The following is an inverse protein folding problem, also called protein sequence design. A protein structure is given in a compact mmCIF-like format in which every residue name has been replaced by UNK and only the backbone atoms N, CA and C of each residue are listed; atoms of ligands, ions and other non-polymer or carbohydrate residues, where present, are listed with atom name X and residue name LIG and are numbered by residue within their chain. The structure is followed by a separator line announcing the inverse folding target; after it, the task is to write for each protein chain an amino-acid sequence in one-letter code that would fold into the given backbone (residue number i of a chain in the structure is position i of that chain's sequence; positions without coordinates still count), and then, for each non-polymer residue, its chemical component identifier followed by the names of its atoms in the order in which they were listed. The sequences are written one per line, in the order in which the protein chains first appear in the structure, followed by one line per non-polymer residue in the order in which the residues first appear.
data_IF_678736510005
#
_entry.id   IF_678736510005
#
_cell.length_a   1.000
_cell.length_b   1.000
_cell.length_c   1.000
_cell.angle_alpha   90.00
_cell.angle_beta   90.00
_cell.angle_gamma   90.00
#
_symmetry.space_group_name_H-M   'P 1'
#
loop_
_entity.id
_entity.type
_entity.pdbx_description
1 polymer ?
#
# COMPACT_ATOMS: atom_id res chain seq x y z
N UNK A 1 -18.49 -17.47 28.18
CA UNK A 1 -17.76 -17.83 26.87
C UNK A 1 -17.07 -16.78 26.22
N UNK A 2 -15.40 -16.77 26.71
CA UNK A 2 -14.15 -15.85 26.20
C UNK A 2 -14.18 -16.24 24.84
N UNK A 3 -13.51 -15.43 24.26
CA UNK A 3 -13.14 -15.53 22.93
C UNK A 3 -11.88 -15.25 22.93
N UNK A 4 -11.04 -16.44 22.34
CA UNK A 4 -9.63 -17.16 22.64
C UNK A 4 -8.92 -16.47 21.27
N UNK A 5 -8.92 -15.28 20.86
CA UNK A 5 -7.52 -14.76 20.23
C UNK A 5 -6.53 -14.42 21.13
N UNK A 6 -5.68 -15.64 20.55
CA UNK A 6 -4.27 -15.42 20.79
C UNK A 6 -3.59 -13.89 21.00
N UNK A 7 -3.71 -13.34 22.03
CA UNK A 7 -2.74 -12.02 22.14
C UNK A 7 -1.36 -12.42 21.82
N UNK A 8 -1.15 -11.91 20.27
CA UNK A 8 0.29 -11.68 20.30
C UNK A 8 0.93 -11.01 21.31
N UNK A 9 1.61 -11.73 22.47
CA UNK A 9 2.43 -10.59 23.31
C UNK A 9 3.21 -9.98 22.93
N UNK A 10 3.31 -8.70 23.89
CA UNK A 10 3.86 -7.34 23.28
C UNK A 10 5.49 -7.65 23.58
N UNK A 11 5.61 -8.97 23.98
CA UNK A 11 7.66 -9.32 23.45
C UNK A 11 7.67 -9.93 22.23
N UNK A 12 6.66 -10.75 21.61
CA UNK A 12 6.95 -11.36 20.62
C UNK A 12 7.02 -10.05 19.66
N UNK A 13 5.85 -9.04 19.73
CA UNK A 13 6.60 -7.70 18.51
C UNK A 13 7.36 -6.98 18.73
N UNK A 14 7.97 -6.79 20.36
CA UNK A 14 9.58 -6.47 20.63
C UNK A 14 10.10 -7.16 20.01
N UNK A 15 10.40 -8.74 19.44
CA UNK A 15 11.51 -9.03 18.87
C UNK A 15 11.28 -9.19 17.67
N UNK A 16 10.35 -9.46 17.00
CA UNK A 16 10.00 -9.70 15.64
C UNK A 16 10.25 -7.45 15.04
N UNK A 17 10.15 -6.86 16.15
CA UNK A 17 10.74 -5.07 15.67
C UNK A 17 12.29 -5.37 15.74
N UNK A 18 12.71 -6.08 16.97
CA UNK A 18 14.31 -5.94 17.46
C UNK A 18 14.98 -6.86 16.45
N UNK A 19 14.48 -7.90 15.14
CA UNK A 19 14.64 -8.47 14.53
C UNK A 19 14.94 -7.43 13.04
N UNK A 20 13.87 -7.14 12.75
CA UNK A 20 13.79 -5.99 11.50
C UNK A 20 14.73 -4.72 11.40
N UNK A 21 14.71 -3.95 12.68
CA UNK A 21 15.88 -2.88 13.36
C UNK A 21 17.36 -3.39 12.52
N UNK A 22 17.06 -4.24 13.25
CA UNK A 22 18.67 -5.08 13.64
C UNK A 22 19.61 -5.54 11.98
N UNK A 23 18.49 -6.08 11.13
CA UNK A 23 19.06 -6.81 10.11
C UNK A 23 19.50 -5.20 9.02
N UNK A 24 18.42 -4.23 8.98
CA UNK A 24 17.85 -3.18 8.46
C UNK A 24 18.93 -1.67 8.95
N UNK A 25 19.89 -2.07 10.15
CA UNK A 25 20.71 -1.78 10.63
C UNK A 25 21.81 -1.63 10.26
N UNK A 26 22.49 -2.65 9.47
CA UNK A 26 23.39 -3.67 8.45
C UNK A 26 23.99 -3.79 7.47
N UNK A 27 22.57 -3.08 6.79
CA UNK A 27 22.81 -3.12 5.38
C UNK A 27 22.90 -1.53 4.88
N UNK A 28 23.30 -0.67 5.41
CA UNK A 28 23.38 0.27 5.06
C UNK A 28 25.28 0.58 4.97
N UNK A 29 25.79 0.16 5.54
CA UNK A 29 27.35 -0.08 5.71
C UNK A 29 27.84 -1.17 4.03
N UNK A 30 26.83 -1.73 3.09
CA UNK A 30 27.39 -2.47 2.17
C UNK A 30 26.03 -2.79 1.13
N UNK A 31 26.31 -1.80 -0.10
CA UNK A 31 27.26 -1.50 -1.25
C UNK A 31 27.64 -0.25 -1.29
N UNK A 32 28.84 0.01 -2.53
CA UNK A 32 29.05 0.91 -3.34
C UNK A 32 29.95 0.39 -3.90
N UNK A 33 29.64 0.87 -5.82
CA UNK A 33 30.51 0.53 -7.16
C UNK A 33 29.59 -0.73 -7.90
N UNK A 34 28.79 -0.65 -8.60
CA UNK A 34 29.19 -0.72 -10.34
C UNK A 34 28.25 0.13 -10.54
N UNK A 35 28.65 0.69 -11.99
CA UNK A 35 27.59 1.77 -12.85
C UNK A 35 27.26 1.35 -14.66
N UNK A 36 26.37 0.37 -14.61
CA UNK A 36 25.74 0.20 -15.53
C UNK A 36 24.10 -0.17 -15.81
N UNK A 37 23.00 0.10 -14.74
CA UNK A 37 21.83 -0.14 -15.10
C UNK A 37 20.84 1.00 -14.67
N UNK A 38 21.59 1.97 -14.66
CA UNK A 38 21.00 3.37 -13.85
C UNK A 38 19.27 3.78 -14.26
N UNK A 39 18.55 3.30 -14.90
CA UNK A 39 16.85 3.34 -14.81
C UNK A 39 16.34 2.43 -14.07
N UNK A 40 16.14 1.10 -14.63
CA UNK A 40 15.57 0.19 -13.72
C UNK A 40 16.03 0.01 -12.04
N UNK A 41 17.16 -0.14 -11.74
CA UNK A 41 17.83 -0.24 -10.55
C UNK A 41 17.29 1.00 -9.67
N UNK A 42 17.52 2.22 -9.94
CA UNK A 42 17.14 3.28 -9.29
C UNK A 42 15.85 3.59 -8.57
N UNK A 43 15.17 2.67 -9.81
CA UNK A 43 13.04 2.73 -9.24
C UNK A 43 12.87 1.56 -8.44
N UNK A 44 13.93 0.48 -8.17
CA UNK A 44 14.24 -0.02 -7.33
C UNK A 44 14.57 0.02 -5.81
N UNK A 45 15.66 0.96 -5.72
CA UNK A 45 16.47 1.79 -4.61
C UNK A 45 15.17 2.64 -4.21
N UNK A 46 14.51 3.55 -5.04
CA UNK A 46 13.72 4.51 -4.59
C UNK A 46 12.28 3.37 -4.23
N UNK A 47 12.09 2.56 -4.56
CA UNK A 47 10.75 1.72 -4.48
C UNK A 47 11.42 0.87 -2.95
N UNK A 48 12.78 0.25 -2.71
CA UNK A 48 12.77 0.16 -1.56
C UNK A 48 13.23 1.34 -0.40
N UNK A 49 13.27 2.56 -0.37
CA UNK A 49 13.48 3.56 0.03
C UNK A 49 11.72 4.04 0.71
N UNK A 50 11.10 3.89 -0.15
CA UNK A 50 9.44 4.19 -0.12
C UNK A 50 9.28 2.94 0.95
N UNK A 51 9.54 1.66 0.34
CA UNK A 51 9.13 0.44 1.22
C UNK A 51 9.38 0.49 2.78
N UNK A 52 10.84 1.11 3.11
CA UNK A 52 11.06 1.21 4.47
C UNK A 52 10.62 2.69 5.00
N UNK A 53 10.60 3.17 4.81
CA UNK A 53 9.73 4.53 5.29
C UNK A 53 7.95 4.16 5.59
N UNK A 54 7.34 3.42 4.41
CA UNK A 54 6.55 2.84 5.47
C UNK A 54 6.77 2.15 6.53
N UNK A 55 7.83 0.86 6.66
CA UNK A 55 7.78 0.28 7.86
C UNK A 55 8.03 1.30 8.90
N UNK A 56 8.58 2.35 9.19
CA UNK A 56 9.28 3.13 9.94
C UNK A 56 7.71 4.14 10.65
N UNK A 57 7.09 3.97 9.53
CA UNK A 57 5.53 4.91 9.91
C UNK A 57 4.99 4.02 10.73
N UNK A 58 4.74 2.86 10.35
CA UNK A 58 4.02 2.09 10.78
C UNK A 58 4.47 1.38 12.22
N UNK A 59 5.44 1.32 12.50
CA UNK A 59 6.00 1.39 13.70
C UNK A 59 5.78 2.59 14.56
N UNK A 60 6.09 3.91 14.08
CA UNK A 60 5.76 4.94 14.89
C UNK A 60 4.12 5.25 15.28
N UNK A 61 3.25 4.66 14.48
CA UNK A 61 2.08 4.50 14.76
C UNK A 61 1.59 3.50 15.89
N UNK A 62 2.41 2.30 15.50
CA UNK A 62 1.79 1.48 16.71
C UNK A 62 2.71 1.25 18.14
N UNK A 63 3.89 2.08 18.25
CA UNK A 63 4.18 2.98 19.46
C UNK A 63 3.64 3.57 20.06
N UNK A 64 2.62 5.29 19.17
CA UNK A 64 1.74 6.01 19.29
C UNK A 64 0.37 5.18 20.06
N UNK A 65 0.07 4.13 19.25
CA UNK A 65 -1.03 3.38 20.00
C UNK A 65 -0.62 2.53 21.18
N UNK A 66 0.66 1.84 21.25
CA UNK A 66 0.74 1.20 22.82
C UNK A 66 0.94 2.53 23.90
N UNK A 67 1.68 3.63 23.53
CA UNK A 67 1.98 4.98 24.63
C UNK A 67 0.00 5.17 24.89
N UNK A 68 -0.58 5.34 24.59
CA UNK A 68 -1.97 5.93 24.45
C UNK A 68 -2.57 4.99 25.39
N UNK A 69 -2.66 3.67 25.11
CA UNK A 69 -3.44 2.65 25.90
C UNK A 69 -2.80 2.26 27.25
N UNK A 70 -0.95 2.51 27.07
CA UNK A 70 -0.62 2.42 28.38
C UNK A 70 -1.27 3.47 29.29
N UNK A 71 -0.86 4.77 28.97
CA UNK A 71 -1.73 6.08 29.64
C UNK A 71 -3.23 5.81 29.72
N UNK A 72 -4.08 5.01 29.29
CA UNK A 72 -5.51 4.68 29.98
C UNK A 72 -5.39 3.84 30.64
N UNK A 73 -5.01 2.95 31.23
CA UNK A 73 -4.73 1.73 31.89
C UNK A 73 -4.18 2.69 33.18
N UNK A 74 -3.17 3.30 33.33
CA UNK A 74 -2.37 4.15 34.01
C UNK A 74 -3.49 5.10 34.63
N UNK A 75 -4.29 5.83 34.13
CA UNK A 75 -5.58 6.80 33.94
C UNK A 75 -6.46 6.44 35.21
N UNK A 76 -6.79 5.20 34.96
CA UNK A 76 -7.89 4.40 35.07
C UNK A 76 -7.80 4.11 36.41
N UNK A 77 -6.45 3.59 36.74
CA UNK A 77 -5.81 2.63 37.90
C UNK A 77 -5.63 3.88 38.87
N UNK A 78 -5.52 5.10 38.74
CA UNK A 78 -5.61 6.44 39.51
C UNK A 78 -6.68 6.49 39.96
N UNK A 79 -7.59 6.49 38.90
CA UNK A 79 -8.93 6.76 39.20
C UNK A 79 -9.69 5.80 40.11
N UNK A 80 -9.72 4.21 39.99
CA UNK A 80 -10.18 3.36 41.38
C UNK A 80 -9.30 3.59 42.44
N UNK A 81 -8.00 4.00 42.49
CA UNK A 81 -6.98 4.37 44.26
C UNK A 81 -7.83 5.54 44.17
N UNK A 82 -8.21 6.68 43.70
CA UNK A 82 -8.66 7.89 44.36
C UNK A 82 -9.98 7.78 43.69
N UNK A 83 -10.39 8.11 44.95
CA UNK A 83 -11.73 8.33 44.68
C UNK A 83 -12.74 9.84 44.11
N UNK A 84 -13.52 9.60 43.74
CA UNK A 84 -14.60 10.54 43.18
C UNK A 84 -14.43 11.66 43.40
N UNK A 85 -13.81 12.47 44.12
CA UNK A 85 -13.86 13.78 44.88
C UNK A 85 -12.37 14.50 44.59
N UNK A 86 -11.19 14.12 44.14
CA UNK A 86 -9.94 14.60 43.89
C UNK A 86 -9.12 14.45 42.24
N UNK A 87 -9.78 15.41 41.30
CA UNK A 87 -8.91 15.48 40.23
C UNK A 87 -7.80 15.93 40.81
N UNK A 88 -6.46 15.52 40.73
CA UNK A 88 -5.37 16.13 40.88
C UNK A 88 -4.52 16.49 39.56
N UNK A 89 -3.91 17.76 39.60
CA UNK A 89 -3.06 18.50 38.93
C UNK A 89 -2.12 17.31 38.30
N UNK A 90 -2.08 17.24 37.20
CA UNK A 90 -1.38 16.02 36.34
C UNK A 90 -2.79 15.15 35.82
N UNK A 91 -3.45 14.95 36.24
CA UNK A 91 -4.96 14.30 35.60
C UNK A 91 -5.20 14.47 34.29
N UNK A 92 -5.18 15.89 34.01
CA UNK A 92 -5.49 16.49 32.54
C UNK A 92 -3.96 16.66 31.55
N UNK A 93 -3.28 16.11 31.88
CA UNK A 93 -1.60 15.56 31.24
C UNK A 93 -1.95 14.21 31.21
N UNK A 94 -2.47 13.31 31.76
CA UNK A 94 -2.57 12.03 31.27
C UNK A 94 -3.92 11.78 30.52
N UNK A 95 -4.81 12.34 30.22
CA UNK A 95 -6.19 12.57 29.47
C UNK A 95 -5.75 12.73 28.18
N UNK A 96 -4.72 14.23 28.40
CA UNK A 96 -4.22 14.36 26.67
C UNK A 96 -3.38 13.07 26.14
N UNK A 97 -2.71 12.46 26.81
CA UNK A 97 -1.44 11.28 26.52
C UNK A 97 -2.88 10.12 26.24
N UNK A 98 -3.79 9.76 27.02
CA UNK A 98 -5.51 8.94 26.13
C UNK A 98 -6.05 8.87 24.91
N UNK A 99 -5.96 9.80 24.82
CA UNK A 99 -6.55 10.18 23.14
C UNK A 99 -6.04 9.29 22.36
N UNK A 100 -6.99 8.48 21.83
CA UNK A 100 -6.78 7.87 20.19
C UNK A 100 -5.84 8.77 19.29
N UNK A 101 -4.98 8.06 18.05
CA UNK A 101 -5.07 8.92 17.49
C UNK A 101 -6.53 8.99 16.23
N UNK A 102 -6.63 10.61 16.24
CA UNK A 102 -7.25 10.93 15.00
C UNK A 102 -7.59 9.91 14.00
N UNK A 103 -9.00 10.05 13.55
CA UNK A 103 -9.40 9.13 12.22
C UNK A 103 -8.52 9.15 10.93
N UNK A 104 -7.75 10.51 10.78
CA UNK A 104 -6.63 10.55 9.32
C UNK A 104 -5.15 10.13 9.36
N UNK A 105 -4.86 9.89 10.76
CA UNK A 105 -3.40 9.00 11.29
C UNK A 105 -3.87 7.43 10.70
N UNK A 106 -4.89 7.22 11.32
CA UNK A 106 -5.54 5.49 10.68
C UNK A 106 -5.54 5.62 9.37
N UNK A 107 -6.07 6.03 8.59
CA UNK A 107 -6.63 6.32 6.95
C UNK A 107 -4.50 6.16 6.88
N UNK A 108 -3.75 7.31 6.97
CA UNK A 108 -2.61 7.23 6.46
C UNK A 108 -1.80 6.01 6.82
N UNK A 109 -2.10 5.64 8.14
CA UNK A 109 -1.03 4.01 8.15
C UNK A 109 -1.83 3.13 7.32
N UNK A 110 -3.04 2.88 7.19
CA UNK A 110 -3.65 2.08 5.97
C UNK A 110 -3.36 2.15 4.75
N UNK A 111 -3.09 3.37 3.68
CA UNK A 111 -2.95 3.60 3.15
C UNK A 111 -1.12 3.19 3.23
N UNK A 112 -0.39 3.51 3.91
CA UNK A 112 0.88 2.87 3.95
C UNK A 112 1.23 1.19 3.70
N UNK A 113 -0.24 0.38 5.00
CA UNK A 113 -0.52 -1.03 4.44
C UNK A 113 -0.13 -1.29 2.79
N UNK A 114 -1.13 -0.41 2.29
CA UNK A 114 -1.37 -1.54 0.92
C UNK A 114 -0.50 -0.16 -0.22
N UNK A 115 0.33 0.67 0.24
CA UNK A 115 1.55 0.75 -0.74
C UNK A 115 2.53 -0.08 -0.19
N UNK A 116 2.82 -0.28 1.22
CA UNK A 116 3.83 -1.91 1.67
C UNK A 116 3.50 -2.78 0.23
N UNK A 117 2.31 -3.44 0.56
CA UNK A 117 1.70 -4.67 -0.43
C UNK A 117 1.72 -4.19 -1.95
N UNK A 118 1.70 -3.53 -2.54
CA UNK A 118 2.37 -2.77 -3.93
C UNK A 118 3.84 -2.97 -4.38
N UNK A 119 4.78 -2.22 -3.09
CA UNK A 119 6.26 -2.66 -2.80
C UNK A 119 6.73 -3.97 -3.14
N UNK A 120 6.27 -4.55 -2.32
CA UNK A 120 6.78 -6.31 -1.59
C UNK A 120 6.24 -7.03 -3.12
N UNK A 121 5.11 -6.54 -3.69
CA UNK A 121 5.15 -7.38 -4.96
C UNK A 121 5.93 -7.09 -6.11
N UNK A 122 6.47 -5.76 -6.12
CA UNK A 122 7.24 -5.09 -7.04
C UNK A 122 8.59 -6.03 -7.05
N UNK A 123 9.18 -5.66 -5.72
CA UNK A 123 10.41 -6.03 -5.07
C UNK A 123 10.80 -7.44 -4.81
N UNK A 124 9.61 -8.15 -4.61
CA UNK A 124 9.77 -9.73 -4.67
C UNK A 124 10.88 -10.58 -5.39
N UNK A 125 11.80 -10.17 -6.42
CA UNK A 125 12.69 -10.86 -7.15
C UNK A 125 14.17 -10.36 -7.25
N UNK A 126 14.19 -9.31 -5.63
CA UNK A 126 15.19 -8.33 -5.24
C UNK A 126 15.28 -8.14 -3.83
N UNK A 127 14.42 -9.14 -3.43
CA UNK A 127 14.63 -8.77 -1.78
C UNK A 127 14.13 -10.28 -1.15
N UNK A 128 15.49 -10.70 -0.14
CA UNK A 128 15.72 -12.08 0.00
C UNK A 128 15.95 -12.19 1.25
N UNK A 129 16.04 -11.52 2.23
CA UNK A 129 16.28 -11.95 3.89
C UNK A 129 16.05 -10.63 4.48
N UNK A 130 14.88 -10.55 5.20
CA UNK A 130 13.97 -11.72 4.90
C UNK A 130 12.87 -10.96 3.78
N UNK A 131 12.64 -11.87 2.88
CA UNK A 131 11.73 -11.84 1.64
C UNK A 131 10.63 -11.60 1.68
N UNK A 132 9.59 -11.64 0.63
CA UNK A 132 8.46 -11.25 0.29
C UNK A 132 7.37 -11.07 1.37
N UNK A 133 7.14 -12.40 0.93
CA UNK A 133 6.33 -13.53 1.51
C UNK A 133 6.32 -13.35 2.92
N UNK A 134 7.32 -13.22 3.86
CA UNK A 134 7.78 -13.26 5.44
C UNK A 134 7.59 -11.94 5.89
N UNK A 135 8.03 -10.77 4.74
CA UNK A 135 7.63 -9.11 4.94
C UNK A 135 6.09 -9.05 4.92
N UNK A 136 5.29 -9.62 4.12
CA UNK A 136 3.61 -9.91 4.24
C UNK A 136 3.32 -10.20 5.45
N UNK A 137 3.80 -11.55 6.36
CA UNK A 137 3.40 -11.97 7.24
C UNK A 137 3.78 -10.87 8.65
N UNK A 138 4.60 -10.31 8.40
CA UNK A 138 5.43 -9.16 9.38
C UNK A 138 4.70 -8.60 9.48
N UNK A 139 3.68 -7.52 8.33
CA UNK A 139 2.74 -6.81 8.18
C UNK A 139 1.37 -7.09 8.32
N UNK A 140 0.68 -8.65 8.77
CA UNK A 140 -0.16 -9.47 8.83
C UNK A 140 -0.97 -8.82 10.34
N UNK A 141 0.15 -8.70 11.44
CA UNK A 141 0.39 -8.53 12.50
C UNK A 141 -0.13 -7.46 13.33
N UNK A 142 0.67 -6.63 12.50
CA UNK A 142 0.47 -4.87 13.13
C UNK A 142 -0.45 -4.17 12.15
N UNK A 143 -0.96 -4.79 10.84
CA UNK A 143 -2.70 -4.71 10.62
C UNK A 143 -3.80 -4.83 11.24
N UNK A 144 -3.88 -5.96 12.08
CA UNK A 144 -4.44 -6.63 12.82
C UNK A 144 -4.69 -5.67 13.98
N UNK A 145 -3.75 -5.29 14.48
CA UNK A 145 -3.97 -4.25 15.84
C UNK A 145 -4.28 -2.89 15.62
N UNK A 146 -4.00 -2.32 14.33
CA UNK A 146 -4.53 -1.47 13.57
C UNK A 146 -6.04 -1.28 13.21
N UNK A 147 -6.40 -2.11 12.90
CA UNK A 147 -7.86 -2.60 12.47
C UNK A 147 -8.79 -2.45 13.65
N UNK A 148 -7.91 -3.61 14.53
CA UNK A 148 -9.28 -3.47 16.22
C UNK A 148 -8.88 -2.62 16.84
N UNK A 149 -7.57 -1.48 16.87
CA UNK A 149 -7.76 0.08 17.62
C UNK A 149 -8.43 0.77 16.46
N UNK A 150 -8.91 0.75 15.19
CA UNK A 150 -10.01 1.81 14.84
C UNK A 150 -11.20 1.03 14.74
N UNK A 151 -11.52 0.00 15.34
CA UNK A 151 -13.11 -0.33 15.23
C UNK A 151 -13.35 0.38 16.77
N UNK A 152 -12.79 1.01 17.32
CA UNK A 152 -13.22 1.74 18.38
C UNK A 152 -13.38 3.60 18.44
N UNK A 153 -13.04 3.68 16.94
CA UNK A 153 -12.78 4.89 16.31
C UNK A 153 -13.94 5.55 15.15
N UNK A 154 -14.47 5.83 15.20
CA UNK A 154 -15.70 6.60 14.30
C UNK A 154 -17.02 5.54 13.72
N UNK A 155 -17.29 5.27 12.89
CA UNK A 155 -18.04 3.81 13.19
C UNK A 155 -17.75 2.55 12.33
N UNK A 156 -16.55 2.38 12.82
CA UNK A 156 -16.17 0.82 12.68
C UNK A 156 -15.71 0.22 11.66
N UNK A 157 -15.89 0.91 10.70
CA UNK A 157 -16.15 0.42 9.24
C UNK A 157 -15.03 1.45 8.50
N UNK A 158 -13.84 1.94 9.66
CA UNK A 158 -12.74 3.08 8.72
C UNK A 158 -11.82 2.60 7.75
N UNK A 159 -11.38 0.68 7.57
CA UNK A 159 -10.55 0.50 6.63
C UNK A 159 -11.14 0.06 5.41
N UNK A 160 -12.56 -0.06 5.47
CA UNK A 160 -13.12 -0.38 4.01
C UNK A 160 -12.97 0.90 3.57
N UNK A 161 -13.43 2.34 4.02
CA UNK A 161 -12.95 3.48 3.48
C UNK A 161 -11.86 3.91 2.61
N UNK A 162 -10.38 3.07 3.01
CA UNK A 162 -9.47 3.52 2.44
C UNK A 162 -9.26 2.94 1.07
N UNK A 163 -9.38 3.74 0.04
CA UNK A 163 -9.33 3.58 -1.22
C UNK A 163 -7.95 3.54 -1.63
N UNK A 164 -7.48 4.39 -1.50
CA UNK A 164 -5.85 4.97 -1.59
C UNK A 164 -4.66 4.46 -0.86
N UNK A 165 -3.67 3.65 -1.57
CA UNK A 165 -3.59 3.54 -3.07
C UNK A 165 -4.74 1.96 -2.99
N UNK A 166 -4.75 1.81 -4.55
CA UNK A 166 -5.26 0.26 -4.77
C UNK A 166 -4.09 -0.62 -4.46
N UNK A 167 -4.66 -1.87 -4.50
CA UNK A 167 -3.87 -2.97 -4.67
C UNK A 167 -3.66 -3.27 -6.09
N UNK A 168 -2.46 -3.56 -6.86
CA UNK A 168 -2.01 -4.18 -8.01
C UNK A 168 -2.53 -5.21 -8.17
N UNK A 169 -2.44 -6.08 -9.34
CA UNK A 169 -2.89 -7.12 -9.35
C UNK A 169 -1.89 -7.85 -8.57
N UNK A 170 -0.56 -8.00 -8.88
CA UNK A 170 0.45 -8.30 -8.42
C UNK A 170 0.25 -8.37 -7.13
N UNK A 171 0.02 -7.54 -6.44
CA UNK A 171 -0.12 -7.43 -4.97
C UNK A 171 -1.04 -8.10 -4.30
N UNK A 172 -1.98 -8.33 -5.21
CA UNK A 172 -3.22 -9.37 -4.51
C UNK A 172 -2.93 -10.78 -4.49
N UNK A 173 -2.50 -11.04 -5.99
CA UNK A 173 -1.38 -12.52 -6.26
C UNK A 173 -0.89 -12.69 -5.39
N UNK A 174 0.30 -11.90 -4.64
CA UNK A 174 1.33 -11.83 -3.73
C UNK A 174 0.05 -12.40 -2.18
N UNK A 175 -0.67 -11.96 -1.87
CA UNK A 175 -1.24 -12.24 -0.95
C UNK A 175 -1.90 -13.30 -0.85
N UNK A 176 -2.74 -13.54 -1.82
CA UNK A 176 -3.22 -15.33 -1.97
C UNK A 176 -2.34 -16.34 -1.77
N UNK A 177 -1.31 -15.96 -2.58
CA UNK A 177 -0.36 -17.17 -2.34
C UNK A 177 0.21 -17.33 -0.92
N UNK A 178 0.23 -16.08 -0.33
CA UNK A 178 1.35 -16.37 0.97
C UNK A 178 0.22 -16.43 2.51
N UNK A 179 -0.53 -15.38 2.50
CA UNK A 179 -1.61 -15.42 3.17
C UNK A 179 -2.22 -16.95 4.06
N UNK A 180 -2.53 -17.32 5.43
CA UNK A 180 -2.47 -18.09 6.44
C UNK A 180 -4.13 -18.00 6.52
N UNK A 181 -4.91 -19.10 6.20
CA UNK A 181 -6.55 -18.49 6.71
C UNK A 181 -6.89 -17.58 7.56
N UNK A 182 -6.58 -17.26 8.86
CA UNK A 182 -6.80 -15.83 9.60
C UNK A 182 -6.51 -14.82 9.08
N UNK A 183 -4.82 -14.62 8.20
CA UNK A 183 -5.07 -13.53 7.99
C UNK A 183 -5.85 -13.18 6.31
N UNK A 184 -6.32 -14.38 6.33
CA UNK A 184 -7.20 -14.00 4.77
C UNK A 184 -8.41 -13.44 5.41
N UNK A 185 -9.12 -14.43 6.35
CA UNK A 185 -10.39 -13.58 7.07
C UNK A 185 -10.30 -12.17 7.51
N UNK A 186 -8.58 -11.52 7.86
CA UNK A 186 -8.77 -10.44 8.13
C UNK A 186 -8.87 -9.55 7.10
N UNK A 187 -8.24 -9.98 6.03
CA UNK A 187 -7.78 -9.51 4.67
C UNK A 187 -9.38 -9.13 4.23
N UNK A 188 -10.06 -9.96 3.89
CA UNK A 188 -11.15 -10.28 3.50
C UNK A 188 -12.52 -8.79 4.11
N UNK A 189 -12.02 -9.21 5.14
CA UNK A 189 -13.09 -8.65 6.63
C UNK A 189 -12.66 -6.50 5.86
N UNK A 190 -11.71 -6.46 5.67
CA UNK A 190 -11.12 -4.61 4.92
C UNK A 190 -12.65 -4.64 3.90
N UNK A 191 -13.08 -5.11 3.16
CA UNK A 191 -13.84 -4.94 2.22
C UNK A 191 -13.08 -4.36 1.11
N UNK A 192 -14.09 -4.30 -0.41
CA UNK A 192 -13.98 -4.05 -1.40
C UNK A 192 -12.24 -2.94 -2.15
N UNK A 193 -11.81 -2.14 -1.55
CA UNK A 193 -11.21 -1.49 -1.25
C UNK A 193 -10.05 -2.00 -1.20
N UNK A 194 -10.02 -3.42 -1.02
CA UNK A 194 -8.71 -3.94 -0.16
C UNK A 194 -8.97 -5.60 -1.06
N UNK A 195 -10.07 -5.77 -2.09
CA UNK A 195 -9.80 -6.84 -2.56
C UNK A 195 -9.96 -6.45 -4.30
N UNK A 196 -10.80 -5.28 -4.86
CA UNK A 196 -10.47 -4.80 -5.72
C UNK A 196 -9.45 -4.23 -6.67
N UNK A 197 -8.57 -4.87 -7.66
CA UNK A 197 -7.46 -4.11 -7.92
C UNK A 197 -7.61 -3.18 -8.88
N UNK A 198 -6.52 -1.96 -8.97
CA UNK A 198 -6.62 -0.89 -9.72
C UNK A 198 -7.38 -1.15 -11.10
N UNK A 199 -7.14 -2.24 -11.48
CA UNK A 199 -7.55 -2.10 -13.14
C UNK A 199 -9.16 -2.43 -13.41
N UNK A 200 -9.52 -2.78 -12.13
CA UNK A 200 -11.00 -3.30 -12.01
C UNK A 200 -12.07 -2.33 -11.02
N UNK A 201 -11.44 -1.19 -10.84
CA UNK A 201 -12.15 -0.09 -9.87
C UNK A 201 -12.85 0.77 -10.61
N UNK A 202 -13.68 1.28 -10.46
CA UNK A 202 -15.22 1.61 -11.37
C UNK A 202 -14.99 3.27 -11.76
N UNK A 203 -14.36 3.95 -10.69
CA UNK A 203 -14.18 5.22 -10.23
C UNK A 203 -12.93 5.65 -10.58
N UNK A 204 -12.92 7.23 -11.35
CA UNK A 204 -10.75 7.75 -11.19
C UNK A 204 -10.97 7.73 -9.80
N UNK A 205 -9.54 7.59 -9.82
CA UNK A 205 -8.88 7.99 -8.00
C UNK A 205 -7.99 8.18 -8.49
N UNK A 206 -7.78 9.68 -7.82
CA UNK A 206 -5.96 10.61 -8.29
C UNK A 206 -5.01 9.87 -7.99
N UNK A 207 -3.88 10.32 -8.57
CA UNK A 207 -2.51 9.35 -7.92
C UNK A 207 -2.54 9.75 -6.29
N UNK A 208 -1.80 8.37 -6.19
CA UNK A 208 -1.59 8.76 -4.17
C UNK A 208 0.04 9.49 -4.33
N UNK A 209 0.21 10.33 -3.47
CA UNK A 209 1.74 10.85 -3.04
C UNK A 209 1.37 10.46 -1.43
N UNK A 210 2.37 9.41 -0.93
CA UNK A 210 2.80 9.08 0.42
C UNK A 210 3.46 10.63 0.87
N UNK A 211 2.85 10.93 2.12
CA UNK A 211 3.79 12.15 2.88
C UNK A 211 4.17 11.11 4.26
N UNK A 212 5.30 11.08 4.28
CA UNK A 212 5.96 10.65 5.40
C UNK A 212 5.79 11.37 6.84
N UNK A 213 6.17 10.66 8.01
CA UNK A 213 6.42 11.32 9.52
C UNK A 213 7.17 12.39 9.37
N UNK A 214 8.44 12.24 8.89
CA UNK A 214 9.73 13.16 9.21
C UNK A 214 9.26 13.91 7.65
N UNK A 215 8.37 14.34 7.08
CA UNK A 215 7.85 15.46 6.32
C UNK A 215 8.50 14.58 4.51
N UNK A 216 9.37 13.51 4.43
CA UNK A 216 9.55 12.94 3.11
C UNK A 216 8.41 12.84 2.19
N UNK A 217 8.74 13.10 1.22
CA UNK A 217 7.66 12.38 -0.14
C UNK A 217 8.35 12.01 -1.22
N UNK A 218 7.96 11.23 -2.51
CA UNK A 218 9.06 10.41 -3.58
C UNK A 218 8.40 11.73 -4.61
N UNK A 219 9.92 11.71 -5.47
CA UNK A 219 9.50 12.75 -6.21
C UNK A 219 8.99 12.18 -7.63
N UNK A 220 8.18 11.17 -7.37
CA UNK A 220 7.32 10.91 -8.28
C UNK A 220 6.10 10.37 -7.71
N UNK A 221 4.40 10.63 -8.27
CA UNK A 221 3.65 10.22 -7.74
C UNK A 221 3.89 8.38 -7.53
N UNK A 222 3.31 7.91 -6.76
CA UNK A 222 3.05 6.36 -6.72
C UNK A 222 2.01 5.94 -7.72
N UNK A 223 2.28 6.30 -8.85
CA UNK A 223 1.30 5.78 -10.09
C UNK A 223 0.98 4.22 -10.16
N UNK A 224 -0.07 3.50 -9.77
CA UNK A 224 -0.51 2.19 -10.48
C UNK A 224 -0.55 1.79 -11.73
N UNK A 225 0.53 2.23 -12.35
CA UNK A 225 0.57 1.71 -13.49
C UNK A 225 1.60 0.91 -13.86
N UNK A 226 1.68 -0.37 -14.23
CA UNK A 226 2.57 -1.44 -15.02
C UNK A 226 3.60 -0.95 -16.19
N UNK A 227 4.98 -0.48 -15.76
CA UNK A 227 6.28 0.24 -16.79
C UNK A 227 5.97 0.92 -17.87
N UNK A 228 5.22 1.65 -17.84
CA UNK A 228 5.19 3.29 -18.70
C UNK A 228 6.34 3.07 -19.25
N UNK A 229 6.90 1.67 -20.23
CA UNK A 229 8.47 2.05 -20.68
C UNK A 229 8.22 2.95 -22.01
N UNK A 230 8.49 4.14 -21.64
CA UNK A 230 8.25 5.42 -22.89
C UNK A 230 10.00 5.67 -23.17
N UNK A 231 10.42 4.85 -24.24
CA UNK A 231 11.59 5.20 -25.38
C UNK A 231 11.34 6.36 -25.97
N UNK A 232 11.12 7.68 -25.42
CA UNK A 232 11.35 8.85 -26.36
C UNK A 232 11.96 10.03 -25.46
N UNK A 233 13.55 9.97 -25.26
CA UNK A 233 14.52 10.87 -25.09
C UNK A 233 15.33 10.79 -25.74
N UNK A 234 15.39 10.43 -26.35
CA UNK A 234 16.75 10.96 -27.95
C UNK A 234 16.66 11.13 -28.94
N UNK A 235 17.45 12.39 -29.73
CA UNK A 235 17.40 12.84 -30.84
C UNK A 235 16.56 13.61 -31.87
N UNK A 236 16.34 14.66 -31.37
CA UNK A 236 15.67 15.29 -32.37
C UNK A 236 17.52 16.12 -32.59
N UNK A 237 17.94 15.26 -33.74
CA UNK A 237 19.11 15.89 -34.42
C UNK A 237 19.04 16.89 -35.77
N UNK A 238 19.50 17.58 -36.45
CA UNK A 238 19.13 19.03 -37.07
C UNK A 238 20.60 18.10 -38.22
N UNK A 239 19.95 18.40 -39.76
CA UNK A 239 20.94 18.40 -40.34
C UNK A 239 20.17 18.49 -41.62
N UNK A 240 20.08 19.99 -42.08
CA UNK A 240 20.35 19.81 -43.48
C UNK A 240 20.19 19.86 -45.15
N UNK A 241 19.74 20.52 -45.38
CA UNK A 241 19.80 20.38 -47.22
C UNK A 241 19.32 19.82 -48.40
N UNK A 242 18.11 20.45 -48.76
CA UNK A 242 18.12 21.12 -50.37
C UNK A 242 17.87 20.01 -51.37
N UNK A 243 16.85 19.62 -51.49
CA UNK A 243 16.67 19.97 -53.82
C UNK A 243 15.32 20.32 -54.14
N UNK A 244 15.04 21.42 -54.99
CA UNK A 244 13.71 21.68 -55.42
C UNK A 244 13.99 21.04 -56.71
N UNK A 245 12.92 20.38 -57.80
CA UNK A 245 11.51 20.65 -58.03
C UNK A 245 10.95 19.68 -58.66
N UNK A 246 10.01 19.57 -59.64
CA UNK A 246 8.63 19.56 -59.38
C UNK A 246 7.70 18.52 -60.25
N UNK A 247 6.63 18.06 -60.48
CA UNK A 247 5.89 17.45 -61.23
C UNK A 247 6.07 15.83 -61.72
N UNK A 248 4.86 15.13 -61.89
CA UNK A 248 3.49 14.31 -62.46
C UNK A 248 2.72 13.71 -61.81
N UNK A 249 1.58 13.87 -62.33
CA UNK A 249 0.45 13.08 -61.73
C UNK A 249 -0.86 13.01 -62.79
N UNK A 250 -1.70 12.30 -63.43
CA UNK A 250 -1.65 10.44 -62.96
C UNK A 250 -2.30 10.02 -64.42
N UNK A 251 -3.24 9.61 -64.86
CA UNK A 251 -3.82 8.51 -64.09
C UNK A 251 -4.44 7.43 -65.51
N UNK A 252 -4.26 5.76 -64.48
CA UNK A 252 -5.20 4.75 -65.00
C UNK A 252 -5.83 4.33 -63.56
N UNK A 253 -7.25 4.04 -63.42
CA UNK A 253 -8.28 3.32 -63.45
C UNK A 253 -7.68 1.85 -63.74
N UNK A 254 -8.60 1.14 -62.97
CA UNK A 254 -9.89 0.90 -61.75
C UNK A 254 -10.08 -0.28 -61.48
N UNK A 255 -10.68 -0.55 -60.06
CA UNK A 255 -11.76 -2.03 -59.65
C UNK A 255 -12.00 -1.62 -58.54
N UNK A 256 -13.28 -0.81 -58.50
CA UNK A 256 -14.64 -1.18 -57.41
C UNK A 256 -14.66 -2.60 -57.22
N UNK A 257 -15.09 -3.12 -55.84
CA UNK A 257 -15.76 -3.85 -55.40
C UNK A 257 -16.02 -3.62 -53.53
N UNK A 258 -17.27 -3.50 -53.63
CA UNK A 258 -17.69 -3.65 -52.22
C UNK A 258 -18.51 -5.17 -51.97
N UNK A 259 -18.06 -5.72 -50.68
CA UNK A 259 -19.06 -6.48 -49.88
C UNK A 259 -19.37 -6.03 -48.82
N UNK A 260 -20.40 -6.54 -48.06
CA UNK A 260 -20.41 -5.52 -46.64
C UNK A 260 -20.99 -6.79 -45.87
N UNK A 261 -21.60 -6.76 -44.60
CA UNK A 261 -22.39 -7.94 -43.99
C UNK A 261 -21.68 -8.39 -42.83
N UNK A 262 -21.95 -7.92 -41.67
CA UNK A 262 -22.48 -8.65 -40.46
C UNK A 262 -21.41 -9.34 -39.98
N UNK A 263 -21.44 -9.11 -38.16
CA UNK A 263 -21.71 -10.10 -37.23
C UNK A 263 -21.48 -9.42 -35.90
N UNK A 264 -22.94 -9.14 -35.46
CA UNK A 264 -22.82 -9.11 -34.34
C UNK A 264 -23.11 -9.90 -32.79
N UNK A 265 -23.08 -9.55 -31.89
CA UNK A 265 -24.01 -10.03 -30.83
C UNK A 265 -22.97 -11.39 -29.73
N UNK A 266 -22.26 -11.26 -28.97
CA UNK A 266 -21.62 -12.53 -28.04
C UNK A 266 -21.20 -11.96 -26.70
N UNK A 267 -21.87 -10.95 -26.34
CA UNK A 267 -21.56 -10.10 -24.74
C UNK A 267 -22.88 -10.13 -24.40
N UNK A 268 -23.38 -11.09 -23.68
CA UNK A 268 -24.46 -10.91 -22.60
C UNK A 268 -25.43 -12.68 -22.48
N UNK A 269 -24.94 -13.13 -21.46
CA UNK A 269 -25.47 -14.18 -20.58
C UNK A 269 -25.10 -14.71 -20.06
N UNK A 270 -25.02 -14.96 -18.70
CA UNK A 270 -24.18 -16.07 -17.27
C UNK A 270 -24.92 -15.80 -16.30
N UNK A 271 -26.19 -15.15 -15.48
CA UNK A 271 -26.61 -15.50 -14.24
C UNK A 271 -28.13 -15.62 -14.27
N UNK A 272 -28.44 -16.26 -13.27
CA UNK A 272 -29.61 -17.28 -12.99
C UNK A 272 -29.92 -18.18 -14.17
N UNK A 273 -30.04 -19.19 -13.30
CA UNK A 273 -30.99 -20.17 -12.87
C UNK A 273 -30.68 -21.36 -12.56
N UNK A 274 -31.08 -21.95 -10.96
CA UNK A 274 -31.56 -23.54 -10.54
C UNK A 274 -31.39 -23.44 -9.35
N UNK A 275 -32.79 -22.87 -8.56
CA UNK A 275 -33.27 -23.40 -7.50
C UNK A 275 -34.04 -24.82 -7.65
N UNK A 276 -33.98 -25.72 -6.74
CA UNK A 276 -35.35 -27.34 -7.43
C UNK A 276 -35.16 -27.50 -6.14
#
# INVERSE_FOLDING_TARGET
MERPFHTYTRQQWEAVLTQMSAQLGRERTSERDDASSTGSERLYEQDIAILNRCFDDIEKFIARLQHAAAASRELERRRRSRGPKRAAAGEGMLALRTRPPPERDFVDVLQKFKLSFNLLARLRAHIHDPNAPELVHFLFTPLALIVDAAGDVGDGRLPSRVVQPLLTRDALNLLANCVTSKETELWHSLGDAWLIPREQWKTAIPPYQPVFMDGWTPDYQVDDQPLRRNPRAIGRDDSGSAASSPDREPPYRAAEREDADDLGEAWARGVAARGG
#
